data_IF_498268483442
#
_entry.id   IF_498268483442
#
_cell.length_a   1.000
_cell.length_b   1.000
_cell.length_c   1.000
_cell.angle_alpha   90.00
_cell.angle_beta   90.00
_cell.angle_gamma   90.00
#
_symmetry.space_group_name_H-M   'P 1'
#
loop_
_entity.id
_entity.type
_entity.pdbx_description
1 polymer ?
#
# COMPACT_ATOMS: atom_id res chain seq x y z
N UNK A 1 43.14 12.38 6.93
CA UNK A 1 42.52 11.60 5.85
C UNK A 1 41.25 10.80 7.18
N UNK A 2 40.47 10.37 6.41
CA UNK A 2 38.88 10.56 6.91
C UNK A 2 39.08 8.90 7.44
N UNK A 3 39.15 8.18 8.42
CA UNK A 3 39.23 6.94 9.11
C UNK A 3 38.29 5.79 8.39
N UNK A 4 38.04 5.54 7.56
CA UNK A 4 36.88 4.60 7.16
C UNK A 4 37.31 3.48 7.99
N UNK A 5 36.27 3.39 9.08
CA UNK A 5 35.96 2.46 10.02
C UNK A 5 35.60 1.21 8.91
N UNK A 6 36.30 -0.09 8.87
CA UNK A 6 35.90 -1.25 8.31
C UNK A 6 34.74 -1.62 9.22
N UNK A 7 33.43 -1.84 8.60
CA UNK A 7 32.34 -2.54 8.68
C UNK A 7 32.73 -3.53 8.84
N UNK A 8 33.07 -4.44 9.82
CA UNK A 8 33.24 -6.41 9.32
C UNK A 8 31.77 -6.96 9.05
N UNK A 9 32.15 -7.07 8.18
CA UNK A 9 31.33 -8.17 7.54
C UNK A 9 31.12 -9.48 8.34
N UNK A 10 30.81 -9.48 9.86
CA UNK A 10 30.52 -10.71 10.37
C UNK A 10 29.00 -11.08 9.25
N UNK A 11 29.41 -12.24 8.34
CA UNK A 11 28.41 -13.02 7.80
C UNK A 11 27.86 -13.52 9.49
N UNK A 12 27.01 -13.25 10.20
CA UNK A 12 25.97 -14.52 10.86
C UNK A 12 25.43 -15.09 10.11
N UNK A 13 25.59 -15.94 10.37
CA UNK A 13 24.31 -17.10 9.95
C UNK A 13 23.33 -17.00 9.60
N UNK A 14 22.47 -16.21 8.73
CA UNK A 14 21.31 -15.87 8.67
C UNK A 14 20.12 -16.79 8.45
N UNK A 15 19.63 -16.83 9.34
CA UNK A 15 18.40 -18.11 9.82
C UNK A 15 17.25 -17.38 9.26
N UNK A 16 17.20 -18.14 8.17
CA UNK A 16 15.61 -17.68 7.41
C UNK A 16 14.40 -18.22 7.84
N UNK A 17 13.66 -17.05 8.63
CA UNK A 17 11.94 -17.01 9.45
C UNK A 17 11.20 -17.61 8.10
N UNK A 18 11.31 -19.37 8.08
CA UNK A 18 10.61 -19.83 6.88
C UNK A 18 9.09 -19.78 7.34
N UNK A 19 8.84 -19.70 8.94
CA UNK A 19 7.37 -20.10 9.28
C UNK A 19 6.67 -18.77 9.72
N UNK A 20 7.75 -17.61 10.00
CA UNK A 20 6.82 -16.27 9.78
C UNK A 20 6.62 -15.85 8.46
N UNK A 21 7.37 -16.05 7.35
CA UNK A 21 7.34 -15.67 5.77
C UNK A 21 5.98 -16.35 5.84
N UNK A 22 5.70 -18.03 5.90
CA UNK A 22 4.76 -19.36 5.50
C UNK A 22 3.24 -18.34 6.37
N UNK A 23 3.36 -18.17 7.46
CA UNK A 23 2.32 -17.66 8.26
C UNK A 23 1.73 -16.14 8.14
N UNK A 24 2.63 -15.49 7.41
CA UNK A 24 1.91 -14.33 6.93
C UNK A 24 1.79 -14.16 5.52
N UNK A 25 2.65 -14.31 4.68
CA UNK A 25 2.12 -15.00 2.88
C UNK A 25 0.58 -15.64 2.84
N UNK A 26 1.14 -16.96 3.66
CA UNK A 26 -1.04 -17.20 3.90
C UNK A 26 -1.90 -16.50 4.26
N UNK A 27 -1.64 -15.56 5.36
CA UNK A 27 -2.72 -14.93 6.09
C UNK A 27 -2.84 -13.83 4.77
N UNK A 28 -2.06 -12.60 3.93
CA UNK A 28 -2.32 -12.72 3.01
C UNK A 28 -2.78 -12.69 1.36
N UNK A 29 -2.39 -13.84 1.10
CA UNK A 29 -3.16 -14.44 0.57
C UNK A 29 -4.43 -14.69 0.48
N UNK A 30 -4.95 -15.53 2.17
CA UNK A 30 -6.37 -15.97 1.98
C UNK A 30 -6.93 -14.79 2.19
N UNK A 31 -6.74 -13.79 2.21
CA UNK A 31 -7.26 -12.65 2.59
C UNK A 31 -8.07 -11.84 1.14
N UNK A 32 -6.47 -11.53 0.14
CA UNK A 32 -7.25 -11.71 -0.94
C UNK A 32 -7.65 -12.06 -2.09
N UNK A 33 -8.06 -13.72 -1.09
CA UNK A 33 -8.56 -14.30 -2.18
C UNK A 33 -9.98 -14.16 -2.09
N UNK A 34 -10.47 -13.96 -0.37
CA UNK A 34 -11.61 -14.14 0.31
C UNK A 34 -12.52 -12.62 -0.59
N UNK A 35 -11.46 -11.35 -0.70
CA UNK A 35 -11.54 -10.40 -1.50
C UNK A 35 -12.11 -10.24 -2.97
N UNK A 36 -11.16 -10.97 -3.31
CA UNK A 36 -11.55 -11.50 -4.46
C UNK A 36 -12.79 -11.75 -5.31
N UNK A 37 -13.38 -12.89 -4.51
CA UNK A 37 -14.90 -14.00 -4.56
C UNK A 37 -15.73 -12.93 -4.47
N UNK A 38 -15.62 -12.36 -3.64
CA UNK A 38 -16.82 -10.91 -3.39
C UNK A 38 -16.43 -10.08 -4.20
N UNK A 39 -15.52 -9.73 -4.95
CA UNK A 39 -15.53 -8.80 -6.28
C UNK A 39 -15.97 -10.01 -7.25
N UNK A 40 -15.75 -10.72 -7.57
CA UNK A 40 -16.55 -11.75 -8.54
C UNK A 40 -17.78 -12.12 -8.22
N UNK A 41 -18.51 -11.50 -7.39
CA UNK A 41 -20.12 -11.59 -7.34
C UNK A 41 -20.67 -12.38 -6.15
N UNK A 42 -19.44 -12.97 -5.16
CA UNK A 42 -20.25 -13.89 -4.33
C UNK A 42 -20.39 -13.09 -2.99
N UNK A 43 -21.63 -13.77 -2.41
CA UNK A 43 -21.75 -12.87 -1.16
C UNK A 43 -21.27 -13.02 0.48
N UNK A 44 -21.34 -11.90 0.97
CA UNK A 44 -20.09 -11.61 1.85
C UNK A 44 -20.15 -12.85 2.69
N UNK A 45 -21.48 -13.43 2.82
CA UNK A 45 -21.79 -14.38 3.72
C UNK A 45 -21.30 -15.72 2.91
N UNK A 46 -21.13 -16.00 2.11
CA UNK A 46 -20.71 -17.69 1.27
C UNK A 46 -19.70 -18.18 1.57
N UNK A 47 -20.22 -19.44 2.44
CA UNK A 47 -19.13 -19.93 3.32
C UNK A 47 -17.62 -19.69 2.89
N UNK A 48 -17.27 -19.66 2.05
CA UNK A 48 -16.05 -19.95 0.96
C UNK A 48 -15.27 -18.63 1.34
N UNK A 49 -16.17 -17.76 1.48
CA UNK A 49 -15.22 -16.23 1.38
C UNK A 49 -14.85 -16.09 2.95
N UNK A 50 -16.14 -16.19 3.93
CA UNK A 50 -15.94 -16.51 5.27
C UNK A 50 -14.77 -17.17 6.23
N UNK A 51 -14.77 -18.23 5.43
CA UNK A 51 -13.65 -19.11 5.52
C UNK A 51 -12.39 -18.34 5.11
N UNK A 52 -12.25 -17.90 3.72
CA UNK A 52 -11.34 -17.14 3.41
C UNK A 52 -10.94 -15.97 4.66
N UNK A 53 -11.58 -15.03 5.08
CA UNK A 53 -12.04 -14.47 5.96
C UNK A 53 -11.02 -14.77 7.52
N UNK A 54 -11.70 -16.22 7.74
CA UNK A 54 -11.44 -16.70 9.23
C UNK A 54 -9.88 -17.31 8.83
N UNK A 55 -9.38 -17.92 7.92
CA UNK A 55 -8.03 -18.31 7.87
C UNK A 55 -6.87 -16.94 7.63
N UNK A 56 -7.45 -16.40 7.30
CA UNK A 56 -6.52 -15.05 7.02
C UNK A 56 -6.16 -14.39 8.35
N UNK A 57 -7.19 -14.50 9.61
CA UNK A 57 -7.73 -13.74 10.91
C UNK A 57 -6.27 -14.86 11.66
N UNK A 58 -6.98 -15.89 11.50
CA UNK A 58 -6.06 -17.30 12.13
C UNK A 58 -4.51 -17.05 11.81
N UNK A 59 -4.02 -17.35 10.53
CA UNK A 59 -3.04 -16.74 9.98
C UNK A 59 -1.91 -15.91 10.37
N UNK A 60 -2.88 -14.72 10.41
CA UNK A 60 -2.36 -13.51 11.00
C UNK A 60 -1.91 -13.45 12.42
N UNK A 61 -2.87 -13.73 13.42
CA UNK A 61 -3.29 -14.16 14.83
C UNK A 61 -1.53 -14.99 15.27
N UNK A 62 -1.18 -16.19 14.58
CA UNK A 62 -0.57 -16.93 14.37
C UNK A 62 0.91 -16.16 14.45
N UNK A 63 0.84 -15.49 13.11
CA UNK A 63 2.54 -14.55 12.98
C UNK A 63 2.70 -14.02 13.97
N UNK A 64 1.87 -13.67 14.86
CA UNK A 64 2.41 -12.41 15.95
C UNK A 64 3.22 -12.93 17.08
N UNK A 65 2.97 -14.66 17.64
CA UNK A 65 3.89 -15.13 18.72
C UNK A 65 4.70 -15.56 17.75
N UNK A 66 4.87 -16.16 16.33
CA UNK A 66 5.75 -16.35 16.06
C UNK A 66 6.64 -15.79 15.23
N UNK A 67 6.46 -14.31 14.99
CA UNK A 67 7.62 -13.15 14.83
C UNK A 67 8.79 -12.85 16.11
N UNK A 68 7.55 -13.07 17.13
CA UNK A 68 8.24 -12.85 18.59
C UNK A 68 9.14 -13.69 18.88
N UNK A 69 9.27 -14.71 18.14
CA UNK A 69 10.10 -15.83 19.33
C UNK A 69 11.35 -16.04 18.19
N UNK A 70 11.44 -15.48 16.39
CA UNK A 70 12.32 -15.86 15.81
C UNK A 70 13.48 -15.70 16.41
N UNK A 71 14.28 -15.86 15.86
CA UNK A 71 16.04 -15.38 16.75
C UNK A 71 16.17 -14.69 15.33
N UNK A 72 16.05 -15.01 14.01
CA UNK A 72 15.71 -13.38 13.05
C UNK A 72 14.56 -12.89 12.74
N UNK A 73 13.61 -12.34 13.11
CA UNK A 73 12.15 -11.90 12.26
C UNK A 73 12.36 -10.98 11.10
N UNK A 74 11.27 -11.11 10.86
CA UNK A 74 11.53 -10.58 9.57
C UNK A 74 10.79 -9.42 9.78
N UNK A 75 10.29 -8.69 10.77
CA UNK A 75 9.82 -7.84 11.27
C UNK A 75 9.75 -7.51 12.45
N UNK A 76 10.85 -7.13 12.99
CA UNK A 76 10.96 -6.48 15.07
C UNK A 76 10.00 -6.03 15.07
N UNK A 77 9.06 -6.46 15.29
CA UNK A 77 7.68 -5.70 16.16
C UNK A 77 8.04 -4.42 17.17
N UNK A 78 9.46 -4.21 17.94
CA UNK A 78 9.82 -3.79 18.36
C UNK A 78 9.50 -1.94 17.78
N UNK A 79 10.22 -2.49 16.38
CA UNK A 79 9.85 -0.99 15.35
C UNK A 79 8.07 -0.59 15.71
N UNK A 80 7.27 -1.09 15.77
CA UNK A 80 5.58 -0.35 16.02
C UNK A 80 6.06 0.25 17.74
N UNK A 81 6.75 -0.23 18.57
CA UNK A 81 6.87 1.24 19.86
C UNK A 81 7.07 2.57 19.70
N UNK A 82 7.88 2.56 18.36
CA UNK A 82 8.15 3.37 17.94
C UNK A 82 6.82 4.31 17.06
N UNK A 83 6.28 5.40 17.82
CA UNK A 83 5.21 6.07 17.16
C UNK A 83 5.37 6.97 15.67
N UNK A 84 6.72 6.84 15.65
CA UNK A 84 7.03 7.63 13.91
C UNK A 84 6.71 6.05 13.27
N UNK A 85 7.31 5.34 13.55
CA UNK A 85 7.36 3.89 12.38
C UNK A 85 5.68 3.49 12.09
N UNK A 86 5.12 3.73 13.54
CA UNK A 86 3.96 2.75 13.46
C UNK A 86 2.85 3.99 12.54
N UNK A 87 3.24 5.41 12.76
CA UNK A 87 1.96 5.98 12.07
C UNK A 87 2.53 5.95 10.36
N UNK A 88 4.42 5.82 10.51
CA UNK A 88 4.11 5.92 8.63
C UNK A 88 3.84 4.43 8.26
N UNK A 89 3.74 3.62 8.70
CA UNK A 89 3.55 1.95 8.65
C UNK A 89 1.46 2.06 8.25
N UNK A 90 1.26 2.88 9.35
CA UNK A 90 -0.66 2.86 8.76
C UNK A 90 -0.59 3.55 8.17
N UNK A 91 -0.13 4.80 7.65
CA UNK A 91 0.14 6.07 6.35
C UNK A 91 0.02 4.80 5.19
N UNK A 92 1.48 4.68 4.87
CA UNK A 92 1.52 3.68 3.98
C UNK A 92 0.12 2.60 3.67
N UNK A 93 -0.37 2.19 4.82
CA UNK A 93 -1.20 1.04 4.64
C UNK A 93 -2.62 1.58 3.83
N UNK A 94 -3.35 3.34 4.14
CA UNK A 94 -3.91 3.98 4.01
C UNK A 94 -4.11 4.65 2.71
N UNK A 95 -2.26 4.79 2.63
CA UNK A 95 -2.03 5.36 0.78
C UNK A 95 -2.01 4.08 -0.13
N UNK A 96 -1.79 2.68 0.05
CA UNK A 96 -2.08 1.61 -0.66
C UNK A 96 -3.86 1.33 -0.77
N UNK A 97 -4.66 1.91 -0.06
CA UNK A 97 -6.09 1.31 -0.33
C UNK A 97 -6.29 2.73 -0.95
N UNK A 98 -5.91 4.22 -0.95
CA UNK A 98 -6.77 5.28 -2.19
C UNK A 98 -5.64 5.10 -3.13
N UNK A 99 -4.47 4.78 -3.57
CA UNK A 99 -4.00 4.77 -4.69
C UNK A 99 -4.67 3.25 -5.34
N UNK A 100 -4.86 2.27 -5.01
CA UNK A 100 -5.34 0.90 -5.46
C UNK A 100 -6.94 1.07 -6.11
N UNK A 101 -7.66 2.00 -4.93
CA UNK A 101 -8.67 2.32 -5.43
C UNK A 101 -8.84 3.28 -6.18
N UNK A 102 -8.21 4.66 -6.42
CA UNK A 102 -8.32 5.37 -7.45
C UNK A 102 -7.93 4.43 -8.73
N UNK A 103 -6.60 4.02 -8.81
CA UNK A 103 -5.92 3.45 -10.06
C UNK A 103 -7.15 2.43 -10.91
N UNK A 104 -7.75 1.55 -10.10
CA UNK A 104 -9.03 0.31 -10.74
C UNK A 104 -9.98 1.47 -10.85
N UNK A 105 -10.60 2.22 -10.11
CA UNK A 105 -11.56 2.46 -10.25
C UNK A 105 -12.04 3.44 -11.16
N UNK A 106 -11.03 4.08 -11.70
CA UNK A 106 -11.05 5.39 -12.80
C UNK A 106 -11.32 5.17 -13.76
N UNK A 107 -10.33 4.25 -14.74
CA UNK A 107 -10.26 3.69 -16.04
C UNK A 107 -11.70 2.35 -16.30
N UNK A 108 -12.53 2.12 -14.88
CA UNK A 108 -13.41 1.22 -15.32
C UNK A 108 -14.35 2.53 -15.16
N UNK A 109 -14.59 3.47 -14.44
CA UNK A 109 -15.75 4.95 -15.08
C UNK A 109 -15.64 5.35 -15.97
N UNK A 110 -14.72 5.67 -15.94
CA UNK A 110 -14.21 6.27 -17.36
C UNK A 110 -14.73 5.42 -18.85
N UNK A 111 -14.36 4.14 -18.77
CA UNK A 111 -14.83 2.97 -19.84
C UNK A 111 -16.06 2.49 -19.64
N UNK A 112 -16.70 2.04 -18.46
CA UNK A 112 -17.79 1.92 -18.20
C UNK A 112 -18.67 2.36 -18.20
N UNK A 113 -18.96 3.87 -18.06
CA UNK A 113 -20.15 5.27 -17.22
C UNK A 113 -20.08 5.94 -18.50
N UNK A 114 -18.86 6.74 -18.65
CA UNK A 114 -18.47 8.02 -19.67
C UNK A 114 -18.48 7.01 -21.01
N UNK A 115 -18.63 5.91 -20.84
CA UNK A 115 -18.62 5.11 -22.69
C UNK A 115 -17.23 5.61 -23.57
N UNK A 116 -16.11 5.92 -22.67
CA UNK A 116 -14.79 6.62 -23.73
C UNK A 116 -13.90 5.38 -23.97
N UNK A 117 -13.50 5.21 -25.11
CA UNK A 117 -12.39 4.22 -25.08
C UNK A 117 -10.74 4.34 -24.56
N UNK A 118 -10.49 3.28 -24.34
CA UNK A 118 -9.28 2.70 -23.43
C UNK A 118 -8.09 3.63 -24.31
N UNK A 119 -8.23 4.12 -24.87
CA UNK A 119 -7.42 5.41 -24.71
C UNK A 119 -7.40 6.49 -24.65
N UNK A 120 -9.03 7.13 -24.68
CA UNK A 120 -9.56 8.00 -23.65
C UNK A 120 -9.13 8.24 -22.43
N UNK A 121 -9.41 6.58 -21.73
CA UNK A 121 -9.48 5.99 -20.63
C UNK A 121 -7.55 6.76 -19.87
N UNK A 122 -6.57 6.19 -21.02
CA UNK A 122 -4.92 6.40 -20.93
C UNK A 122 -4.66 7.40 -20.76
N UNK A 123 -5.76 8.86 -21.52
CA UNK A 123 -5.48 10.40 -21.60
C UNK A 123 -5.60 10.67 -19.92
N UNK A 124 -6.81 9.87 -19.12
CA UNK A 124 -7.23 10.06 -17.84
C UNK A 124 -5.46 10.19 -16.88
N UNK A 125 -4.87 8.48 -17.13
CA UNK A 125 -4.11 7.95 -16.41
C UNK A 125 -2.73 8.41 -16.53
N UNK A 126 -2.45 9.49 -17.66
CA UNK A 126 -1.37 9.84 -17.83
C UNK A 126 -0.64 11.37 -17.17
N UNK A 127 -1.54 12.33 -16.30
CA UNK A 127 -1.50 13.18 -15.54
C UNK A 127 -1.30 12.82 -14.03
N UNK A 128 -1.53 11.40 -13.67
CA UNK A 128 -1.75 10.80 -12.53
C UNK A 128 0.00 10.42 -12.42
N UNK A 129 0.34 9.42 -13.68
CA UNK A 129 1.47 9.01 -13.61
C UNK A 129 2.61 9.98 -14.03
N UNK A 130 2.43 11.12 -14.45
CA UNK A 130 3.48 11.99 -14.42
C UNK A 130 3.69 13.01 -13.08
N UNK A 131 2.97 13.22 -13.04
CA UNK A 131 2.64 13.65 -11.52
C UNK A 131 3.27 12.89 -10.61
N UNK A 132 3.10 12.05 -10.15
CA UNK A 132 3.41 10.35 -9.66
C UNK A 132 4.91 10.93 -9.73
N UNK A 133 5.65 10.53 -11.01
CA UNK A 133 6.75 10.51 -11.63
C UNK A 133 7.63 12.03 -10.52
N UNK A 134 7.23 12.67 -11.47
CA UNK A 134 7.62 14.02 -10.87
C UNK A 134 7.80 14.31 -9.53
N UNK A 135 6.99 13.91 -8.86
CA UNK A 135 7.27 14.46 -7.14
C UNK A 135 7.85 12.96 -6.52
N UNK A 136 8.09 11.94 -6.95
CA UNK A 136 8.79 11.25 -6.44
C UNK A 136 10.20 11.78 -6.51
N UNK A 137 10.79 12.16 -8.38
CA UNK A 137 11.84 12.46 -7.93
C UNK A 137 12.24 13.78 -7.02
N UNK A 138 11.33 15.02 -7.27
CA UNK A 138 11.58 15.65 -6.77
C UNK A 138 11.55 15.48 -5.10
N UNK A 139 10.45 14.91 -4.39
CA UNK A 139 10.89 14.63 -2.80
C UNK A 139 12.03 13.95 -2.54
N UNK A 140 12.32 12.93 -3.89
CA UNK A 140 13.34 12.37 -3.23
C UNK A 140 14.49 12.91 -3.24
N UNK A 141 14.96 13.82 -4.35
CA UNK A 141 15.97 14.74 -4.32
C UNK A 141 15.97 15.64 -2.92
N UNK A 142 15.04 16.38 -2.36
CA UNK A 142 14.57 17.20 -1.65
C UNK A 142 14.92 16.50 -0.26
N UNK A 143 14.28 15.30 0.60
CA UNK A 143 14.83 14.60 1.40
C UNK A 143 16.04 14.35 1.42
N UNK A 144 16.76 13.50 0.59
CA UNK A 144 18.37 13.41 0.37
C UNK A 144 19.01 14.96 0.71
N UNK A 145 18.59 16.00 0.44
CA UNK A 145 19.25 17.07 0.84
C UNK A 145 19.20 17.51 2.52
N UNK A 146 17.97 17.73 2.61
CA UNK A 146 17.36 17.89 4.02
C UNK A 146 17.35 17.31 5.25
N UNK A 147 17.14 15.85 4.80
CA UNK A 147 17.45 14.95 5.91
C UNK A 147 16.18 14.47 6.82
N UNK A 148 14.97 15.50 6.61
CA UNK A 148 14.06 15.18 7.23
C UNK A 148 12.57 14.98 6.19
N UNK A 149 11.91 13.92 6.31
CA UNK A 149 10.95 12.97 5.73
C UNK A 149 9.94 13.40 6.37
N UNK A 150 9.70 13.71 8.27
CA UNK A 150 8.34 13.80 8.35
C UNK A 150 7.32 15.33 7.80
N UNK A 151 7.67 16.47 7.05
CA UNK A 151 7.05 17.37 6.75
C UNK A 151 6.20 16.95 5.47
N UNK A 152 6.68 15.98 4.42
CA UNK A 152 6.92 15.40 3.05
C UNK A 152 5.68 14.33 3.34
N UNK A 153 5.83 13.56 4.46
CA UNK A 153 5.03 12.58 4.89
C UNK A 153 3.72 13.57 5.08
N UNK A 154 3.46 14.41 6.18
CA UNK A 154 2.39 15.16 6.47
C UNK A 154 1.84 16.18 5.13
N UNK A 155 2.58 16.77 4.11
CA UNK A 155 2.24 17.43 3.13
C UNK A 155 1.35 16.41 2.52
N UNK A 156 2.04 15.11 1.84
CA UNK A 156 1.43 13.95 0.69
C UNK A 156 0.28 13.67 1.00
N UNK A 157 0.45 13.03 2.60
CA UNK A 157 -1.04 13.26 3.36
C UNK A 157 -1.91 13.50 3.14
N UNK A 158 -1.77 14.98 3.31
CA UNK A 158 -2.96 16.08 3.36
C UNK A 158 -3.83 16.01 1.58
N UNK A 159 -2.44 16.13 0.94
CA UNK A 159 -2.81 16.69 -0.90
C UNK A 159 -3.44 14.73 -1.13
N UNK A 160 -3.44 13.58 -0.36
CA UNK A 160 -3.89 12.83 -0.99
C UNK A 160 -5.03 12.52 -0.49
N UNK A 161 -5.27 13.37 1.25
CA UNK A 161 -7.15 13.17 1.22
C UNK A 161 -7.88 14.37 0.57
N UNK A 162 -7.39 15.23 0.15
CA UNK A 162 -7.72 16.62 -0.63
C UNK A 162 -8.18 15.91 -1.89
N UNK A 163 -7.45 15.13 -2.70
CA UNK A 163 -7.73 14.32 -4.20
C UNK A 163 -9.03 13.13 -3.74
N UNK A 164 -8.44 12.61 -2.69
CA UNK A 164 -9.57 11.58 -2.90
C UNK A 164 -11.01 12.10 -2.26
N UNK A 165 -11.06 12.89 -1.37
CA UNK A 165 -12.22 13.94 -1.46
C UNK A 165 -12.46 14.63 -2.64
N UNK A 166 -11.52 15.25 -3.37
CA UNK A 166 -12.51 15.54 -4.76
C UNK A 166 -13.08 14.70 -5.64
N UNK A 167 -12.52 13.45 -5.76
CA UNK A 167 -13.25 12.20 -6.49
C UNK A 167 -14.22 12.11 -6.01
N UNK A 168 -14.43 12.14 -4.60
CA UNK A 168 -16.43 12.61 -4.21
C UNK A 168 -16.95 12.79 -4.98
N UNK A 169 -16.68 14.20 -5.59
CA UNK A 169 -17.12 15.16 -6.15
C UNK A 169 -17.88 14.91 -7.47
N UNK A 170 -16.92 13.62 -7.98
CA UNK A 170 -17.23 13.31 -9.74
C UNK A 170 -18.74 12.40 -9.65
N UNK A 171 -19.39 13.76 -10.46
CA UNK A 171 -21.04 12.68 -10.75
C UNK A 171 -21.03 12.27 -11.60
N UNK A 172 -22.28 11.44 -12.42
CA UNK A 172 -22.55 11.45 -13.70
C UNK A 172 -22.85 12.24 -15.21
N UNK A 173 -22.59 13.70 -14.75
CA UNK A 173 -22.72 14.98 -15.54
C UNK A 173 -21.41 15.67 -15.69
N UNK A 174 -20.49 14.54 -15.03
CA UNK A 174 -19.22 16.05 -15.16
C UNK A 174 -18.22 15.15 -16.40
N UNK A 175 -17.93 16.10 -16.98
CA UNK A 175 -17.02 16.22 -18.13
C UNK A 175 -15.34 15.04 -18.04
N UNK A 176 -15.02 14.91 -18.73
CA UNK A 176 -13.87 14.13 -19.46
C UNK A 176 -12.90 15.08 -18.82
N UNK A 177 -13.17 16.60 -18.58
CA UNK A 177 -12.29 17.67 -18.13
C UNK A 177 -12.02 17.71 -16.60
N UNK A 178 -13.04 17.12 -16.09
CA UNK A 178 -13.46 17.41 -14.48
C UNK A 178 -12.55 16.20 -13.71
N UNK A 179 -12.17 15.05 -14.77
CA UNK A 179 -11.72 13.75 -14.46
C UNK A 179 -10.47 14.20 -14.19
N UNK A 180 -9.68 14.38 -15.76
CA UNK A 180 -8.63 14.45 -16.18
C UNK A 180 -7.49 15.66 -15.66
#
# INVERSE_FOLDING_TARGET
MPVVLRQSARRFGVKIDYLGAATITGSVVSLLLALSWVGEGYDWDATRVVIGFVVAGILFAAFIPVEIRADEPIIPLSLFESRVFGSAALLMFMVGIGMFGVILYTPLFVQGVLGETATGSGTVLTPLVLSMTAMAVICGQIIARVKRIKPFMIAGSIVMTIGIYLLTTVDVDSTQRTVA
#
